data_IF_732634489427
#
_entry.id   IF_732634489427
#
_cell.length_a   1.000
_cell.length_b   1.000
_cell.length_c   1.000
_cell.angle_alpha   90.00
_cell.angle_beta   90.00
_cell.angle_gamma   90.00
#
_symmetry.space_group_name_H-M   'P 1'
#
loop_
_entity.id
_entity.type
_entity.pdbx_description
1 polymer ?
#
# COMPACT_ATOMS: atom_id res chain seq x y z
N UNK A 1 23.30 -3.99 23.52
CA UNK A 1 22.17 -4.55 24.57
C UNK A 1 20.60 -4.45 23.85
N UNK A 2 19.94 -5.07 23.31
CA UNK A 2 18.32 -5.08 22.64
C UNK A 2 17.78 -5.19 23.90
N UNK A 3 16.52 -4.22 24.11
CA UNK A 3 15.56 -5.14 24.79
C UNK A 3 14.83 -6.42 25.17
N UNK A 4 14.26 -6.90 25.60
CA UNK A 4 13.80 -8.66 25.51
C UNK A 4 12.49 -8.81 24.30
N UNK A 5 12.07 -7.45 24.16
CA UNK A 5 10.91 -6.95 23.34
C UNK A 5 11.13 -7.38 21.61
N UNK A 6 12.63 -6.61 21.55
CA UNK A 6 13.22 -7.01 19.90
C UNK A 6 13.08 -8.62 19.69
N UNK A 7 13.39 -9.38 20.64
CA UNK A 7 13.41 -10.50 20.17
C UNK A 7 11.89 -11.16 19.58
N UNK A 8 10.81 -10.54 19.77
CA UNK A 8 9.89 -10.78 19.67
C UNK A 8 9.23 -9.98 18.79
N UNK A 9 9.32 -8.94 18.30
CA UNK A 9 8.92 -7.89 16.97
C UNK A 9 9.67 -7.97 16.30
N UNK A 10 9.65 -7.71 15.26
CA UNK A 10 9.87 -7.45 13.82
C UNK A 10 9.11 -6.91 13.02
N UNK A 11 10.34 -5.48 12.46
CA UNK A 11 9.55 -4.52 11.54
C UNK A 11 10.05 -4.71 10.62
N UNK A 12 9.42 -4.48 9.44
CA UNK A 12 9.64 -4.06 8.27
C UNK A 12 9.07 -3.30 7.33
N UNK A 13 9.48 -2.41 6.14
CA UNK A 13 8.84 -1.89 6.04
C UNK A 13 10.11 -1.07 4.14
N UNK A 14 9.16 -0.29 3.65
CA UNK A 14 10.12 0.11 2.28
C UNK A 14 9.31 1.59 2.10
N UNK A 15 10.10 2.31 1.39
CA UNK A 15 9.42 4.10 1.23
C UNK A 15 9.82 4.49 -0.22
N UNK A 16 9.62 5.44 -1.03
CA UNK A 16 10.01 5.83 -2.13
C UNK A 16 9.82 7.46 -1.89
N UNK A 17 10.85 8.29 -2.13
CA UNK A 17 10.75 9.36 -2.57
C UNK A 17 10.95 10.00 -3.88
N UNK A 18 10.34 10.52 -4.87
CA UNK A 18 10.57 10.70 -6.07
C UNK A 18 10.45 12.20 -6.51
N UNK A 19 10.82 13.01 -7.11
CA UNK A 19 11.16 14.43 -7.46
C UNK A 19 10.60 14.14 -9.34
N UNK A 20 10.11 14.27 -9.87
CA UNK A 20 9.95 14.30 -11.12
C UNK A 20 9.38 14.96 -11.77
N UNK A 21 10.10 15.77 -13.05
CA UNK A 21 9.77 16.63 -13.54
C UNK A 21 9.92 16.74 -15.06
N UNK A 22 9.05 17.14 -16.28
CA UNK A 22 9.05 17.72 -17.62
C UNK A 22 10.24 18.30 -17.43
N UNK A 23 11.21 17.96 -18.45
CA UNK A 23 12.53 19.13 -18.78
C UNK A 23 12.25 19.18 -20.08
N UNK A 24 11.89 18.92 -20.43
CA UNK A 24 11.88 18.92 -22.13
C UNK A 24 10.74 18.88 -23.03
N UNK A 25 9.97 19.58 -23.73
CA UNK A 25 8.76 19.63 -24.26
C UNK A 25 9.20 19.80 -25.37
N UNK A 26 8.53 18.68 -26.39
CA UNK A 26 9.04 18.53 -28.02
C UNK A 26 7.56 18.66 -28.79
N UNK A 27 6.49 18.97 -28.10
CA UNK A 27 5.02 18.80 -29.00
C UNK A 27 4.75 20.57 -29.34
N UNK A 28 4.42 20.78 -30.59
CA UNK A 28 3.97 22.03 -30.71
C UNK A 28 2.89 22.73 -30.21
N UNK A 29 2.36 22.00 -29.53
CA UNK A 29 1.04 22.92 -28.22
C UNK A 29 1.24 23.13 -27.23
N UNK A 30 0.71 23.89 -26.35
CA UNK A 30 0.48 24.54 -25.35
C UNK A 30 -0.05 23.47 -23.97
N UNK A 31 -0.36 22.12 -24.19
CA UNK A 31 -1.10 21.23 -23.45
C UNK A 31 -0.01 20.20 -22.44
N UNK A 32 1.33 20.68 -22.94
CA UNK A 32 2.40 19.68 -21.80
C UNK A 32 3.41 20.87 -21.32
N UNK A 33 3.62 21.37 -20.13
CA UNK A 33 4.39 22.41 -19.73
C UNK A 33 5.50 21.21 -19.19
N UNK A 34 6.88 22.11 -19.53
CA UNK A 34 8.29 22.03 -19.23
C UNK A 34 7.68 22.42 -17.34
N UNK A 35 8.68 21.52 -16.18
CA UNK A 35 7.83 21.84 -14.98
C UNK A 35 6.93 21.57 -14.41
N UNK A 36 6.18 20.50 -15.22
CA UNK A 36 5.32 19.78 -14.97
C UNK A 36 5.20 18.52 -13.90
N UNK A 37 4.82 17.85 -13.12
CA UNK A 37 5.41 16.43 -12.65
C UNK A 37 5.22 15.50 -13.50
N UNK A 38 5.63 14.03 -13.42
CA UNK A 38 5.37 12.90 -14.66
C UNK A 38 4.11 12.33 -13.99
N UNK A 39 3.49 11.74 -14.58
CA UNK A 39 2.19 10.88 -14.56
C UNK A 39 2.48 9.40 -13.58
N UNK A 40 1.76 9.52 -13.03
CA UNK A 40 2.02 8.34 -12.29
C UNK A 40 3.03 8.18 -11.38
N UNK A 41 3.56 9.04 -11.05
CA UNK A 41 5.01 9.85 -10.04
C UNK A 41 4.81 10.01 -8.80
N UNK A 42 3.75 9.63 -7.86
CA UNK A 42 3.55 10.07 -6.21
C UNK A 42 4.69 10.43 -6.01
N UNK A 43 4.72 11.67 -5.04
CA UNK A 43 6.58 12.33 -4.58
C UNK A 43 6.84 11.09 -3.51
N UNK A 44 5.49 10.69 -2.78
CA UNK A 44 6.11 9.70 -1.80
C UNK A 44 5.07 8.77 -1.25
N UNK A 45 5.29 7.77 -1.60
CA UNK A 45 4.91 6.30 -1.09
C UNK A 45 5.66 5.38 -0.09
N UNK A 46 5.21 4.37 0.33
CA UNK A 46 5.78 3.47 1.02
C UNK A 46 4.31 2.62 1.83
N UNK A 47 5.86 1.39 2.47
CA UNK A 47 4.59 0.39 3.33
C UNK A 47 5.11 0.69 4.41
N UNK A 48 4.72 -0.10 5.60
CA UNK A 48 5.38 -0.65 7.18
C UNK A 48 4.33 -1.64 7.48
N UNK A 49 5.34 -2.47 8.19
CA UNK A 49 4.67 -3.37 9.38
C UNK A 49 5.30 -3.52 10.47
N UNK A 50 4.74 -3.88 11.27
CA UNK A 50 4.97 -4.38 12.60
C UNK A 50 4.73 -5.49 13.26
N UNK A 51 5.62 -6.81 13.44
CA UNK A 51 5.27 -8.39 13.67
C UNK A 51 5.07 -8.94 14.82
N UNK A 52 4.17 -8.84 15.88
CA UNK A 52 4.92 -9.15 17.42
C UNK A 52 4.51 -10.45 17.20
N UNK A 53 5.32 -11.48 18.17
CA UNK A 53 4.82 -13.01 18.07
C UNK A 53 5.08 -13.06 19.58
N UNK A 54 4.61 -14.58 20.37
CA UNK A 54 5.03 -14.41 21.61
C UNK A 54 4.15 -16.48 21.92
N UNK A 55 4.78 -16.83 22.83
CA UNK A 55 4.58 -18.65 22.98
C UNK A 55 3.34 -18.64 23.51
N UNK A 56 2.27 -18.97 23.00
CA UNK A 56 0.94 -18.69 23.75
C UNK A 56 0.51 -19.90 24.54
N UNK A 57 1.39 -21.31 24.16
CA UNK A 57 1.63 -22.62 24.92
C UNK A 57 2.62 -23.17 24.43
N UNK A 58 2.75 -24.21 25.20
CA UNK A 58 3.70 -25.24 24.99
C UNK A 58 4.58 -25.63 23.46
N UNK A 59 3.40 -25.53 22.61
CA UNK A 59 3.82 -25.65 21.19
C UNK A 59 3.49 -24.72 20.38
N UNK A 60 2.69 -23.65 20.52
CA UNK A 60 1.97 -22.51 19.96
C UNK A 60 2.68 -21.21 19.90
N UNK A 61 2.85 -21.04 18.65
CA UNK A 61 3.25 -19.20 18.81
C UNK A 61 1.92 -18.72 18.19
N UNK A 62 1.48 -17.57 18.80
CA UNK A 62 0.70 -16.81 18.63
C UNK A 62 1.50 -14.85 17.77
N UNK A 63 0.57 -14.78 16.78
CA UNK A 63 1.27 -12.95 16.31
C UNK A 63 0.03 -12.29 16.02
N UNK A 64 0.95 -11.31 15.84
CA UNK A 64 -0.25 -9.79 15.51
C UNK A 64 0.40 -9.05 14.37
N UNK A 65 0.09 -8.73 13.59
CA UNK A 65 0.71 -7.83 12.51
C UNK A 65 -0.04 -6.73 11.96
N UNK A 66 -0.19 -5.43 12.42
CA UNK A 66 -0.32 -4.43 11.56
C UNK A 66 0.27 -3.82 11.12
N UNK A 67 -0.27 -3.66 9.69
CA UNK A 67 0.32 -2.91 8.64
C UNK A 67 -0.24 -2.12 7.75
N UNK A 68 0.36 -0.94 7.20
CA UNK A 68 0.46 0.57 6.45
C UNK A 68 0.90 0.68 5.18
N UNK A 69 0.07 0.88 4.36
CA UNK A 69 0.48 1.40 3.54
C UNK A 69 -0.14 2.96 2.61
N UNK A 70 1.08 3.53 2.14
CA UNK A 70 0.24 5.01 1.96
C UNK A 70 0.92 5.51 0.70
N UNK A 71 -0.16 6.36 -0.31
CA UNK A 71 0.52 7.01 -1.06
C UNK A 71 0.06 8.59 -1.45
N UNK A 72 1.00 9.35 -1.57
CA UNK A 72 0.66 10.80 -2.00
C UNK A 72 -0.43 11.15 -3.08
N UNK A 73 -0.75 12.16 -3.35
CA UNK A 73 -1.09 12.25 -4.57
C UNK A 73 -0.54 12.68 -5.82
N UNK A 74 -1.17 12.14 -7.00
CA UNK A 74 -0.21 12.41 -7.97
C UNK A 74 -0.85 12.44 -9.51
N UNK A 75 -0.79 12.58 -10.62
CA UNK A 75 -1.77 12.96 -11.92
C UNK A 75 -1.32 11.57 -12.49
N UNK A 76 -2.78 11.65 -13.59
CA UNK A 76 -2.87 10.44 -14.84
C UNK A 76 -2.53 10.91 -15.90
N UNK A 77 -1.84 11.64 -15.96
CA UNK A 77 -1.29 12.22 -17.46
C UNK A 77 -0.31 13.34 -17.52
N UNK A 78 0.60 13.34 -18.26
CA UNK A 78 1.35 15.00 -18.98
C UNK A 78 1.04 15.73 -19.18
N UNK A 79 -0.40 15.18 -20.18
CA UNK A 79 -1.34 16.31 -21.17
C UNK A 79 -2.06 17.14 -20.09
N UNK A 80 -1.67 18.28 -19.46
CA UNK A 80 -2.88 19.22 -18.39
C UNK A 80 -4.44 19.18 -18.94
N UNK A 81 -4.92 19.23 -20.15
CA UNK A 81 -6.39 19.34 -20.28
C UNK A 81 -6.92 17.81 -20.44
N UNK A 82 -6.05 17.10 -20.32
CA UNK A 82 -6.53 15.39 -19.57
C UNK A 82 -6.05 14.51 -18.64
N UNK A 83 -5.50 15.65 -17.75
CA UNK A 83 -5.13 15.21 -16.93
C UNK A 83 -5.56 15.26 -15.44
N UNK A 84 -5.66 14.38 -14.77
CA UNK A 84 -6.80 13.99 -13.60
C UNK A 84 -5.95 13.94 -12.68
N UNK A 85 -6.19 14.18 -11.08
CA UNK A 85 -5.86 13.76 -9.93
C UNK A 85 -6.22 13.11 -9.35
N UNK A 86 -5.07 11.88 -8.88
CA UNK A 86 -5.13 10.93 -8.05
C UNK A 86 -5.07 11.22 -6.80
N UNK A 87 -6.06 11.31 -6.23
CA UNK A 87 -5.88 11.75 -4.50
C UNK A 87 -5.11 10.60 -3.39
N UNK A 88 -4.32 11.45 -2.62
CA UNK A 88 -3.53 10.38 -1.45
C UNK A 88 -4.38 9.86 -0.72
N UNK A 89 -3.81 8.28 -0.14
CA UNK A 89 -4.41 7.41 0.37
C UNK A 89 -3.69 6.91 1.40
N UNK A 90 -4.28 6.21 2.37
CA UNK A 90 -3.64 5.39 3.86
C UNK A 90 -4.41 4.41 4.28
N UNK A 91 -4.01 3.40 3.81
CA UNK A 91 -5.14 1.92 4.41
C UNK A 91 -4.19 0.98 5.17
N UNK A 92 -4.97 0.55 6.35
CA UNK A 92 -4.51 -0.25 7.41
C UNK A 92 -5.25 -1.53 7.56
N UNK A 93 -4.35 -2.64 7.34
CA UNK A 93 -4.34 -3.87 7.77
C UNK A 93 -3.95 -4.52 8.71
N UNK A 94 -4.78 -5.94 9.42
CA UNK A 94 -4.19 -5.97 10.20
C UNK A 94 -4.13 -7.69 10.03
N UNK A 95 -3.32 -8.67 10.75
CA UNK A 95 -3.42 -9.85 10.47
C UNK A 95 -3.26 -10.42 12.03
N UNK A 96 -3.89 -11.45 12.30
CA UNK A 96 -3.64 -12.36 13.44
C UNK A 96 -3.71 -13.84 13.44
N UNK A 97 -2.60 -14.51 14.13
CA UNK A 97 -3.08 -16.26 14.06
C UNK A 97 -2.25 -17.41 14.96
N UNK A 98 -2.33 -18.28 14.66
CA UNK A 98 -1.31 -18.71 15.69
C UNK A 98 -0.82 -20.02 15.05
N UNK A 99 0.37 -20.46 15.21
CA UNK A 99 0.67 -21.28 14.65
C UNK A 99 1.52 -22.59 15.44
N UNK A 100 1.63 -23.99 15.03
CA UNK A 100 2.66 -24.75 15.57
C UNK A 100 3.40 -26.04 14.52
N UNK A 101 3.53 -27.20 14.72
CA UNK A 101 4.74 -27.96 13.77
C UNK A 101 3.61 -28.55 12.91
N UNK A 102 2.69 -28.39 13.36
CA UNK A 102 1.68 -29.12 12.07
C UNK A 102 0.60 -28.24 11.47
N UNK A 103 0.32 -27.03 12.36
CA UNK A 103 -1.28 -26.10 11.67
C UNK A 103 -0.62 -24.61 12.05
N UNK A 104 -1.18 -23.85 11.24
CA UNK A 104 -1.53 -22.33 10.97
C UNK A 104 -2.75 -22.08 10.63
N UNK A 105 -3.18 -21.25 11.58
CA UNK A 105 -4.30 -20.31 11.56
C UNK A 105 -4.17 -19.01 11.44
N UNK A 106 -5.01 -18.72 10.89
CA UNK A 106 -4.74 -16.63 10.85
C UNK A 106 -5.96 -16.69 10.43
N UNK A 107 -6.24 -15.11 10.90
CA UNK A 107 -7.37 -14.22 10.36
C UNK A 107 -6.74 -12.86 9.97
N UNK A 108 -7.42 -12.26 8.79
CA UNK A 108 -6.70 -11.04 8.42
C UNK A 108 -8.02 -10.14 7.91
N UNK A 109 -7.93 -9.01 8.38
CA UNK A 109 -8.69 -7.72 7.45
C UNK A 109 -7.74 -6.79 7.05
N UNK A 110 -7.83 -6.23 5.89
CA UNK A 110 -7.62 -5.63 4.71
C UNK A 110 -8.78 -4.40 4.64
N UNK A 111 -7.68 -2.97 4.62
CA UNK A 111 -8.35 -1.59 4.66
C UNK A 111 -9.43 -1.66 5.50
N UNK A 112 -8.84 -1.88 6.57
CA UNK A 112 -9.77 -1.26 7.66
C UNK A 112 -10.40 -0.22 8.04
N UNK A 113 -9.72 1.12 7.30
CA UNK A 113 -10.36 2.72 7.19
C UNK A 113 -11.50 2.33 5.90
N UNK A 114 -11.47 1.09 5.45
CA UNK A 114 -12.51 1.13 4.20
C UNK A 114 -12.35 2.40 3.06
N UNK A 115 -10.62 2.76 2.79
CA UNK A 115 -10.51 3.78 2.03
C UNK A 115 -10.79 3.83 0.60
N UNK A 116 -10.97 4.15 -0.14
CA UNK A 116 -11.38 4.30 -1.64
C UNK A 116 -10.53 4.55 -2.39
N UNK A 117 -9.07 3.98 -2.07
CA UNK A 117 -7.54 4.71 -2.54
C UNK A 117 -7.91 4.27 -4.40
N UNK A 118 -7.76 5.11 -5.46
CA UNK A 118 -7.30 5.34 -6.26
C UNK A 118 -6.26 4.79 -6.82
N UNK A 119 -5.75 3.65 -7.02
CA UNK A 119 -4.51 3.08 -8.02
C UNK A 119 -4.29 3.24 -9.18
N UNK A 120 -5.08 3.51 -10.35
CA UNK A 120 -5.12 3.78 -11.32
C UNK A 120 -6.49 4.43 -12.05
N UNK A 121 -5.94 5.98 -12.63
CA UNK A 121 -6.81 6.96 -13.41
C UNK A 121 -6.85 6.83 -15.03
N UNK A 122 -7.40 7.21 -15.57
CA UNK A 122 -7.25 7.56 -17.18
C UNK A 122 -8.83 8.32 -17.41
N UNK A 123 -8.27 9.21 -18.18
CA UNK A 123 -9.29 10.17 -19.49
C UNK A 123 -8.97 9.77 -20.82
N UNK A 124 -9.70 9.52 -20.98
CA UNK A 124 -10.14 8.67 -22.71
C UNK A 124 -11.28 9.04 -23.17
N UNK A 125 -11.62 9.61 -24.24
CA UNK A 125 -12.33 10.08 -25.00
C UNK A 125 -13.86 11.07 -24.15
N UNK A 126 -13.34 11.92 -23.12
CA UNK A 126 -14.14 12.80 -21.79
C UNK A 126 -14.98 11.89 -20.94
N UNK A 127 -14.32 10.64 -20.68
CA UNK A 127 -14.58 9.51 -19.81
C UNK A 127 -13.32 9.25 -18.56
N UNK A 128 -14.04 9.74 -17.41
CA UNK A 128 -13.20 9.35 -16.64
C UNK A 128 -13.23 7.54 -15.96
N UNK A 129 -11.98 6.84 -15.59
CA UNK A 129 -12.18 5.76 -15.65
C UNK A 129 -11.25 5.43 -14.26
N UNK A 130 -11.59 5.05 -13.20
CA UNK A 130 -11.13 4.70 -12.10
C UNK A 130 -11.18 3.45 -11.64
N UNK A 131 -9.49 3.19 -11.28
CA UNK A 131 -9.74 1.99 -10.99
C UNK A 131 -9.25 1.97 -9.09
N UNK A 132 -10.46 1.41 -8.54
CA UNK A 132 -10.42 1.48 -6.73
C UNK A 132 -9.31 -0.17 -6.43
N UNK A 133 -8.43 0.22 -5.10
CA UNK A 133 -8.33 -0.71 -4.66
C UNK A 133 -8.90 -1.51 -3.85
N UNK A 134 -9.10 -2.51 -3.41
CA UNK A 134 -10.22 -3.60 -2.86
C UNK A 134 -10.51 -2.79 -1.21
N UNK A 135 -12.03 -3.10 -1.32
CA UNK A 135 -12.51 -2.52 -0.38
C UNK A 135 -12.29 -3.43 1.06
N UNK A 136 -12.91 -2.45 2.09
CA UNK A 136 -12.60 -3.65 3.30
C UNK A 136 -13.03 -4.66 2.98
N UNK A 137 -12.04 -5.98 3.60
CA UNK A 137 -12.19 -7.21 3.64
C UNK A 137 -11.33 -7.95 4.50
N UNK A 138 -11.94 -8.95 5.21
CA UNK A 138 -11.87 -9.91 5.86
C UNK A 138 -11.81 -11.30 5.23
N UNK A 139 -10.87 -12.20 6.32
CA UNK A 139 -11.31 -13.63 5.86
C UNK A 139 -10.38 -14.58 7.04
N UNK A 140 -10.07 -15.72 6.61
CA UNK A 140 -9.27 -16.61 6.99
C UNK A 140 -8.39 -17.71 6.44
N UNK A 141 -7.09 -18.40 6.71
CA UNK A 141 -6.35 -18.94 6.45
C UNK A 141 -5.97 -20.21 7.01
N UNK A 142 -6.48 -21.52 7.44
CA UNK A 142 -5.79 -22.60 7.43
C UNK A 142 -4.81 -23.57 6.67
N UNK A 143 -3.76 -23.85 7.57
CA UNK A 143 -3.14 -24.62 6.57
C UNK A 143 -2.39 -25.37 7.71
N UNK A 144 -2.10 -26.63 7.12
CA UNK A 144 -1.62 -27.99 7.69
C UNK A 144 -0.85 -28.75 6.93
N UNK A 145 0.61 -29.04 7.93
CA UNK A 145 1.50 -29.75 7.30
C UNK A 145 1.96 -31.29 7.80
N UNK A 146 2.31 -32.34 6.90
CA UNK A 146 2.18 -33.22 6.82
C UNK A 146 3.48 -34.35 6.97
#
# INVERSE_FOLDING_TARGET
>A
WLPAFSERLTIGGAFSILDTELTNVITPTNDVSSGDELAFAPEFQGNLRARYEWDWNADWVAHVMPMVSWSSESFSDIISINRDEIDSWTMWSVTAGITNETWSIEVFGNNLSDERAEVARNFVFDQQRVTYATPRTFGMRATFNF
#
